data_IF_037523148846
#
_entry.id   IF_037523148846
#
_cell.length_a   1.000
_cell.length_b   1.000
_cell.length_c   1.000
_cell.angle_alpha   90.00
_cell.angle_beta   90.00
_cell.angle_gamma   90.00
#
_symmetry.space_group_name_H-M   'P 1'
#
loop_
_entity.id
_entity.type
_entity.pdbx_description
1 polymer ?
#
# COMPACT_ATOMS: atom_id res chain seq x y z
N UNK A 1 17.78 42.53 6.14
CA UNK A 1 18.47 44.23 6.74
C UNK A 1 17.68 44.78 5.79
N UNK A 2 17.60 46.56 6.17
CA UNK A 2 17.32 47.43 5.45
C UNK A 2 18.43 47.96 3.93
N UNK A 3 17.89 47.42 3.00
CA UNK A 3 19.57 48.08 1.84
C UNK A 3 19.32 49.83 1.85
N UNK A 4 20.36 50.16 1.75
CA UNK A 4 20.73 51.83 1.97
C UNK A 4 20.88 52.04 0.18
N UNK A 5 20.36 53.14 -0.03
CA UNK A 5 20.54 54.10 -1.43
C UNK A 5 21.14 55.24 -0.87
N UNK A 6 22.70 55.42 -1.61
CA UNK A 6 23.29 56.71 -1.39
C UNK A 6 23.50 57.49 -2.35
N UNK A 7 22.67 58.46 -2.98
CA UNK A 7 22.89 59.43 -4.24
C UNK A 7 24.21 60.08 -4.13
N UNK A 8 25.06 60.18 -4.84
CA UNK A 8 26.20 60.96 -5.00
C UNK A 8 25.91 62.33 -5.67
N UNK A 9 26.78 63.23 -5.14
CA UNK A 9 26.93 64.47 -5.40
C UNK A 9 27.30 64.65 -6.90
N UNK A 10 26.92 65.43 -8.11
CA UNK A 10 27.11 65.72 -9.38
C UNK A 10 28.46 65.98 -9.79
N UNK A 11 29.13 66.91 -8.75
CA UNK A 11 30.51 66.68 -8.94
C UNK A 11 31.30 65.50 -8.42
N UNK A 12 30.67 64.61 -8.32
CA UNK A 12 31.52 63.39 -7.89
C UNK A 12 31.74 62.37 -8.95
N UNK A 13 32.95 62.74 -10.10
CA UNK A 13 32.76 61.85 -11.42
C UNK A 13 33.06 59.84 -11.12
N UNK A 14 32.79 59.27 -12.12
CA UNK A 14 32.68 58.18 -11.68
C UNK A 14 33.76 57.57 -11.55
N UNK A 15 34.99 57.65 -11.40
CA UNK A 15 36.56 57.24 -10.75
C UNK A 15 36.36 57.52 -9.31
N UNK A 16 35.77 57.99 -8.73
CA UNK A 16 35.43 58.42 -7.38
C UNK A 16 34.26 57.53 -6.81
N UNK A 17 33.42 57.28 -8.11
CA UNK A 17 32.12 56.34 -6.86
C UNK A 17 32.66 55.01 -7.15
N UNK A 18 33.78 54.58 -8.14
CA UNK A 18 34.13 53.47 -8.28
C UNK A 18 35.30 53.67 -6.88
N UNK A 19 35.80 54.14 -6.54
CA UNK A 19 36.49 53.94 -5.35
C UNK A 19 35.48 53.84 -4.03
N UNK A 20 34.82 54.95 -4.09
CA UNK A 20 33.99 54.43 -2.85
C UNK A 20 33.20 53.23 -2.66
N UNK A 21 32.80 52.10 -4.09
CA UNK A 21 32.22 51.22 -4.24
C UNK A 21 33.12 49.73 -4.13
N UNK A 22 34.74 49.97 -4.40
CA UNK A 22 35.76 49.53 -3.98
C UNK A 22 35.95 49.44 -2.57
N UNK A 23 36.24 50.75 -1.89
CA UNK A 23 35.92 50.64 -0.31
C UNK A 23 34.45 50.21 0.53
N UNK A 24 33.74 49.62 -0.11
CA UNK A 24 32.85 48.93 0.27
C UNK A 24 33.15 47.77 0.21
N UNK A 25 33.16 47.32 -0.87
CA UNK A 25 33.81 45.83 -0.78
C UNK A 25 35.21 45.44 -0.04
N UNK A 26 36.17 46.29 0.52
CA UNK A 26 37.04 45.89 0.82
C UNK A 26 36.44 45.64 2.56
N UNK A 27 35.60 46.56 2.94
CA UNK A 27 34.74 45.97 4.20
C UNK A 27 34.15 45.23 3.85
N UNK A 28 33.93 44.04 2.73
CA UNK A 28 32.72 43.22 2.74
C UNK A 28 31.19 43.56 2.66
N UNK A 29 31.10 44.80 2.04
CA UNK A 29 29.78 45.59 2.34
C UNK A 29 29.20 44.84 0.55
N UNK A 30 28.24 44.58 0.28
CA UNK A 30 27.51 44.21 -0.94
C UNK A 30 26.85 45.83 -1.44
N UNK A 31 27.63 46.10 -2.37
CA UNK A 31 27.02 47.62 -2.67
C UNK A 31 27.38 47.26 -4.50
N UNK A 32 26.20 48.02 -5.32
CA UNK A 32 26.53 48.30 -6.57
C UNK A 32 26.10 49.75 -6.89
N UNK A 33 27.14 50.39 -7.81
CA UNK A 33 26.78 51.55 -8.75
C UNK A 33 25.71 51.93 -9.60
N UNK A 34 24.96 52.38 -9.55
CA UNK A 34 23.62 52.59 -10.68
C UNK A 34 23.74 54.31 -11.30
N UNK A 35 23.38 54.27 -12.42
CA UNK A 35 23.75 55.34 -13.09
C UNK A 35 21.79 55.68 -12.42
N UNK A 36 21.43 56.94 -12.50
CA UNK A 36 20.22 57.75 -11.74
C UNK A 36 19.89 59.11 -12.63
N UNK A 37 18.91 59.42 -12.72
CA UNK A 37 18.86 60.79 -13.23
C UNK A 37 19.49 62.55 -12.36
N UNK A 38 20.43 62.41 -13.28
CA UNK A 38 21.43 63.72 -12.55
C UNK A 38 22.44 63.08 -11.74
N UNK A 39 22.91 61.45 -11.98
CA UNK A 39 23.98 61.10 -11.41
C UNK A 39 24.65 59.99 -10.59
N UNK A 40 25.09 59.59 -10.02
CA UNK A 40 25.27 58.52 -9.67
C UNK A 40 24.94 58.04 -8.28
N UNK A 41 24.65 57.10 -8.09
CA UNK A 41 24.09 56.19 -6.20
C UNK A 41 24.57 54.93 -6.39
N UNK A 42 24.81 54.85 -5.00
CA UNK A 42 25.04 53.21 -4.71
C UNK A 42 24.56 52.77 -3.76
N UNK A 43 23.84 51.61 -3.98
CA UNK A 43 23.31 50.78 -3.64
C UNK A 43 23.62 50.00 -3.02
N UNK A 44 23.35 50.12 -1.26
CA UNK A 44 24.39 48.89 -0.53
C UNK A 44 22.93 48.17 -0.14
N UNK A 45 23.46 47.00 -0.12
CA UNK A 45 22.51 45.77 0.34
C UNK A 45 22.56 45.47 1.95
N UNK A 46 21.65 45.45 2.33
CA UNK A 46 22.04 44.47 3.93
C UNK A 46 23.23 45.69 4.74
N UNK A 47 22.90 47.29 5.04
CA UNK A 47 23.63 47.83 5.27
C UNK A 47 24.05 47.82 6.89
N UNK A 48 25.19 47.63 6.99
CA UNK A 48 25.36 47.13 8.54
C UNK A 48 24.98 48.51 9.82
N UNK A 49 24.69 48.80 10.91
CA UNK A 49 24.17 49.16 11.56
C UNK A 49 25.24 50.37 11.87
N UNK A 50 25.40 51.63 11.76
CA UNK A 50 25.95 52.75 12.09
C UNK A 50 27.13 53.06 10.66
N UNK A 51 26.75 52.61 9.83
CA UNK A 51 27.56 53.25 8.44
C UNK A 51 27.74 54.58 8.13
N UNK A 52 28.52 54.81 8.22
CA UNK A 52 28.63 56.45 8.17
C UNK A 52 28.74 56.57 6.81
N UNK A 53 27.89 57.62 6.59
CA UNK A 53 27.82 58.69 4.84
C UNK A 53 29.14 59.45 4.77
N UNK A 54 29.67 59.31 3.78
CA UNK A 54 31.06 60.04 3.26
C UNK A 54 30.34 61.23 2.73
N UNK A 55 30.61 62.37 2.61
CA UNK A 55 30.82 63.72 2.61
C UNK A 55 29.81 63.98 1.11
N UNK A 56 30.51 63.12 0.34
CA UNK A 56 30.04 63.25 -1.09
C UNK A 56 28.56 62.91 -1.39
N UNK A 57 27.83 62.01 0.09
CA UNK A 57 26.50 61.58 -0.48
C UNK A 57 25.72 62.86 0.07
N UNK A 58 24.52 63.41 -0.85
CA UNK A 58 23.42 64.40 -1.01
C UNK A 58 22.32 63.90 -0.75
N UNK A 59 22.16 62.86 -1.13
CA UNK A 59 20.67 62.28 -0.28
C UNK A 59 20.92 60.91 -0.60
N UNK A 60 20.20 60.16 0.74
CA UNK A 60 19.75 58.91 1.37
C UNK A 60 18.75 58.45 1.59
N UNK A 61 18.24 57.14 1.23
CA UNK A 61 17.33 56.71 1.56
C UNK A 61 17.07 55.21 2.42
N UNK A 62 16.30 54.56 3.18
CA UNK A 62 16.35 53.61 3.51
C UNK A 62 14.96 52.83 3.24
N UNK A 63 15.12 51.88 2.31
CA UNK A 63 13.82 50.85 1.92
C UNK A 63 13.87 49.33 2.28
N UNK A 64 13.32 49.28 3.61
CA UNK A 64 12.63 48.34 3.85
C UNK A 64 12.26 47.22 2.76
N UNK A 65 12.82 46.62 1.93
CA UNK A 65 12.48 46.04 0.74
C UNK A 65 11.34 44.64 1.42
N UNK A 66 10.33 44.25 1.22
CA UNK A 66 9.78 42.96 2.07
C UNK A 66 10.24 42.14 1.30
N UNK A 67 11.25 41.33 1.81
CA UNK A 67 11.79 39.65 1.67
C UNK A 67 10.84 38.89 1.68
N UNK A 68 10.21 38.81 0.25
CA UNK A 68 9.46 37.54 0.26
C UNK A 68 10.18 36.25 0.75
N UNK A 69 9.45 35.48 1.80
CA UNK A 69 9.91 34.26 2.43
C UNK A 69 10.88 33.53 1.26
N UNK A 70 12.30 33.48 1.40
CA UNK A 70 12.67 32.79 0.79
C UNK A 70 12.72 31.74 1.39
N UNK A 71 11.83 30.36 0.62
CA UNK A 71 12.32 28.99 1.06
C UNK A 71 13.64 28.58 0.80
N UNK A 72 14.19 28.45 1.93
CA UNK A 72 15.90 27.66 1.74
C UNK A 72 15.73 26.09 1.15
N UNK A 73 17.06 25.75 0.61
CA UNK A 73 16.63 24.36 -0.16
C UNK A 73 16.37 23.55 1.56
N UNK A 74 16.75 23.83 2.62
CA UNK A 74 17.34 22.64 3.57
C UNK A 74 15.75 22.67 4.00
N UNK A 75 14.87 23.47 4.06
CA UNK A 75 13.42 23.99 4.19
C UNK A 75 12.62 23.19 3.39
N UNK A 76 13.11 23.24 1.82
CA UNK A 76 12.18 22.70 0.87
C UNK A 76 12.83 20.75 1.18
N UNK A 77 13.28 20.56 1.04
CA UNK A 77 14.18 19.05 1.27
C UNK A 77 13.60 18.42 2.07
N UNK A 78 13.51 19.41 3.79
CA UNK A 78 12.64 18.90 5.36
C UNK A 78 11.69 18.25 4.66
N UNK A 79 10.62 19.41 4.16
CA UNK A 79 9.06 19.85 4.26
C UNK A 79 8.85 18.35 3.08
N UNK A 80 9.71 18.41 1.85
CA UNK A 80 9.59 17.03 1.03
C UNK A 80 9.39 15.67 1.78
N UNK A 81 11.03 15.54 2.19
CA UNK A 81 11.16 14.13 3.24
C UNK A 81 10.30 14.12 4.07
N UNK A 82 9.57 14.96 5.17
CA UNK A 82 8.35 14.44 5.87
C UNK A 82 7.05 14.18 5.22
N UNK A 83 6.72 14.69 4.00
CA UNK A 83 5.28 14.64 3.45
C UNK A 83 5.16 13.08 2.53
N UNK A 84 6.74 12.92 2.03
CA UNK A 84 6.81 11.74 1.39
C UNK A 84 6.61 10.49 2.43
N UNK A 85 7.25 10.65 3.77
CA UNK A 85 7.19 9.46 5.15
C UNK A 85 5.67 9.89 5.32
N UNK A 86 5.29 10.68 5.40
CA UNK A 86 3.43 10.57 5.77
C UNK A 86 2.84 9.93 4.99
N UNK A 87 3.47 10.05 3.19
CA UNK A 87 2.36 9.68 1.97
C UNK A 87 2.64 7.78 2.22
N UNK A 88 3.40 7.17 3.02
CA UNK A 88 4.28 6.24 2.50
C UNK A 88 3.72 5.37 3.68
N UNK A 89 3.39 5.90 5.07
CA UNK A 89 3.24 5.64 6.14
C UNK A 89 1.42 4.86 6.00
N UNK A 90 0.51 6.29 5.22
CA UNK A 90 -0.55 6.25 5.38
C UNK A 90 -0.89 5.09 4.14
N UNK A 91 -0.57 5.07 3.05
CA UNK A 91 -0.08 3.73 1.65
C UNK A 91 0.06 3.01 2.37
N UNK A 92 1.22 2.74 3.42
CA UNK A 92 1.32 0.94 4.10
C UNK A 92 0.43 0.88 5.10
N UNK A 93 -0.37 1.73 5.52
CA UNK A 93 -1.50 1.45 6.67
C UNK A 93 -2.70 0.59 5.78
N UNK A 94 -3.13 1.48 4.62
CA UNK A 94 -4.11 1.50 4.12
C UNK A 94 -3.90 -0.23 3.42
N UNK A 95 -2.65 -1.02 2.63
CA UNK A 95 -2.14 -1.94 2.52
C UNK A 95 -2.77 -2.98 3.53
N UNK A 96 -1.81 -2.78 4.48
CA UNK A 96 -1.90 -3.58 6.03
C UNK A 96 -3.34 -3.83 6.48
N UNK A 97 -3.94 -2.64 6.44
CA UNK A 97 -5.47 -3.16 6.54
C UNK A 97 -6.69 -4.00 5.84
N UNK A 98 -5.96 -3.72 4.36
CA UNK A 98 -6.73 -4.87 3.48
C UNK A 98 -6.16 -6.06 3.35
N UNK A 99 -4.77 -6.20 3.67
CA UNK A 99 -4.47 -7.92 4.32
C UNK A 99 -4.97 -8.40 5.37
N UNK A 100 -5.33 -8.02 6.37
CA UNK A 100 -5.52 -7.88 7.63
C UNK A 100 -7.01 -7.98 7.75
N UNK A 101 -7.74 -7.59 7.28
CA UNK A 101 -9.51 -7.92 6.96
C UNK A 101 -9.28 -9.29 6.72
N UNK A 102 -9.74 -10.08 7.33
CA UNK A 102 -10.27 -11.51 6.84
C UNK A 102 -11.43 -11.42 5.91
N UNK A 103 -11.64 -12.40 4.77
CA UNK A 103 -12.91 -11.98 3.81
C UNK A 103 -13.69 -12.39 4.81
N UNK A 104 -14.80 -11.53 4.93
CA UNK A 104 -16.18 -11.27 5.49
C UNK A 104 -16.87 -13.14 5.33
N UNK A 105 -16.79 -13.94 6.36
CA UNK A 105 -17.52 -15.24 5.69
C UNK A 105 -18.80 -15.27 6.12
N UNK A 106 -19.89 -14.73 5.05
CA UNK A 106 -20.84 -14.60 5.10
C UNK A 106 -21.59 -16.41 5.24
N UNK A 107 -21.54 -16.57 6.01
CA UNK A 107 -22.46 -18.15 6.08
C UNK A 107 -22.10 -18.83 7.64
N UNK A 108 -22.93 -18.37 8.70
CA UNK A 108 -23.65 -19.36 9.53
C UNK A 108 -23.09 -20.93 8.70
N UNK A 109 -21.92 -21.32 8.71
CA UNK A 109 -22.13 -22.76 8.34
C UNK A 109 -22.41 -23.19 10.03
N UNK A 110 -24.08 -23.84 9.42
CA UNK A 110 -24.44 -24.85 10.41
C UNK A 110 -23.65 -25.51 10.19
N UNK A 111 -22.87 -26.61 11.15
CA UNK A 111 -21.87 -27.69 11.24
C UNK A 111 -22.32 -28.83 10.47
N UNK A 112 -23.49 -28.61 10.17
CA UNK A 112 -24.48 -29.99 9.76
C UNK A 112 -25.29 -29.74 8.06
N UNK A 113 -25.39 -30.62 7.47
CA UNK A 113 -26.15 -30.66 6.28
C UNK A 113 -26.77 -31.68 6.13
N UNK A 114 -27.93 -31.58 5.53
CA UNK A 114 -29.08 -32.76 5.05
C UNK A 114 -28.82 -32.67 3.83
N UNK A 115 -28.21 -33.67 3.74
CA UNK A 115 -27.82 -34.27 2.22
C UNK A 115 -29.45 -34.57 1.53
N UNK A 116 -30.12 -35.67 1.43
CA UNK A 116 -31.34 -36.04 1.37
C UNK A 116 -31.36 -37.48 2.21
N UNK A 117 -32.60 -38.31 1.80
CA UNK A 117 -32.92 -39.53 2.15
C UNK A 117 -31.90 -40.94 2.17
N UNK A 118 -31.99 -41.83 3.13
CA UNK A 118 -31.10 -42.59 2.81
C UNK A 118 -31.20 -43.56 1.54
N UNK A 119 -32.70 -44.12 1.04
CA UNK A 119 -33.07 -44.96 -0.08
C UNK A 119 -32.50 -44.34 -1.26
N UNK A 120 -32.91 -42.72 -1.42
CA UNK A 120 -32.07 -42.03 -2.95
C UNK A 120 -31.17 -42.12 -2.51
N UNK A 121 -29.72 -42.00 -1.78
CA UNK A 121 -28.86 -42.06 -1.93
C UNK A 121 -28.27 -43.47 -2.38
N UNK A 122 -28.88 -44.42 -1.41
CA UNK A 122 -28.47 -45.91 -1.78
C UNK A 122 -28.68 -46.51 -2.73
N UNK A 123 -29.61 -45.97 -3.64
CA UNK A 123 -29.90 -46.48 -5.13
C UNK A 123 -29.47 -45.75 -6.25
N UNK A 124 -29.05 -44.36 -5.56
CA UNK A 124 -28.23 -43.82 -7.16
C UNK A 124 -26.62 -44.35 -6.51
N UNK A 125 -26.20 -44.89 -5.43
CA UNK A 125 -24.56 -45.13 -4.57
C UNK A 125 -24.13 -44.02 -4.49
N UNK A 126 -24.37 -42.76 -5.09
CA UNK A 126 -23.57 -41.14 -4.54
C UNK A 126 -24.48 -40.38 -4.88
N UNK A 127 -24.22 -39.17 -4.44
CA UNK A 127 -24.98 -37.94 -4.38
C UNK A 127 -23.99 -36.73 -4.40
N UNK A 128 -24.00 -36.18 -5.04
CA UNK A 128 -23.19 -34.68 -4.85
C UNK A 128 -23.99 -33.53 -4.49
N UNK A 129 -23.50 -32.65 -3.27
CA UNK A 129 -24.17 -31.26 -3.10
C UNK A 129 -22.96 -30.50 -2.52
N UNK A 130 -23.17 -29.56 -1.87
CA UNK A 130 -22.51 -28.19 -1.57
C UNK A 130 -22.24 -28.01 0.08
N UNK A 131 -21.71 -28.09 0.84
CA UNK A 131 -21.19 -27.96 2.20
C UNK A 131 -20.55 -26.23 2.24
N UNK A 132 -21.63 -25.42 2.61
CA UNK A 132 -21.44 -24.50 2.17
C UNK A 132 -20.64 -24.20 0.95
N UNK A 133 -19.29 -23.59 0.77
CA UNK A 133 -18.80 -23.10 -0.53
C UNK A 133 -18.20 -24.62 -1.27
N UNK A 134 -17.85 -25.65 -0.52
CA UNK A 134 -17.15 -26.90 -0.81
C UNK A 134 -17.53 -27.82 -1.61
N UNK A 135 -17.59 -28.43 -2.97
CA UNK A 135 -18.50 -29.02 -3.45
C UNK A 135 -18.02 -30.47 -2.80
N UNK A 136 -18.86 -31.47 -2.55
CA UNK A 136 -18.84 -32.40 -2.23
C UNK A 136 -19.81 -33.74 -2.26
N UNK A 137 -19.52 -34.90 -2.24
CA UNK A 137 -19.83 -35.95 -2.49
C UNK A 137 -20.39 -37.17 -0.98
N UNK A 138 -21.42 -37.29 -1.37
CA UNK A 138 -22.29 -38.64 -0.56
C UNK A 138 -21.80 -40.04 -1.38
N UNK A 139 -21.24 -40.93 -0.89
CA UNK A 139 -20.97 -42.32 -1.60
C UNK A 139 -21.50 -43.34 -0.33
N UNK A 140 -22.57 -43.51 -0.80
CA UNK A 140 -23.03 -45.09 -0.24
C UNK A 140 -22.09 -46.05 -0.63
N UNK A 141 -21.34 -47.01 0.43
CA UNK A 141 -20.97 -48.33 -0.15
C UNK A 141 -20.79 -49.05 1.26
N UNK A 142 -20.38 -50.52 0.82
CA UNK A 142 -19.95 -51.72 1.44
C UNK A 142 -21.39 -51.64 2.93
N UNK A 143 -22.68 -50.67 2.99
CA UNK A 143 -23.63 -50.47 4.26
C UNK A 143 -23.41 -49.33 4.72
N UNK A 144 -22.75 -48.42 4.17
CA UNK A 144 -22.42 -47.11 5.28
C UNK A 144 -21.92 -46.23 4.28
N UNK A 145 -21.80 -45.22 4.49
CA UNK A 145 -22.03 -43.68 4.41
C UNK A 145 -20.80 -42.71 4.05
N UNK A 146 -19.82 -42.39 3.18
CA UNK A 146 -18.76 -42.09 3.09
C UNK A 146 -19.03 -40.22 2.65
N UNK A 147 -18.63 -39.53 3.06
CA UNK A 147 -18.89 -38.27 2.64
C UNK A 147 -17.43 -37.13 2.78
N UNK A 148 -17.06 -36.96 1.14
CA UNK A 148 -15.93 -36.51 0.88
C UNK A 148 -15.96 -35.14 0.26
N UNK A 149 -14.79 -34.01 0.46
CA UNK A 149 -14.57 -33.34 -0.62
C UNK A 149 -14.37 -33.77 -2.31
N UNK A 150 -15.12 -32.99 -3.02
CA UNK A 150 -14.62 -33.41 -4.83
C UNK A 150 -13.40 -32.69 -4.68
N UNK A 151 -12.61 -31.52 -4.46
CA UNK A 151 -11.75 -30.62 -4.90
C UNK A 151 -10.61 -31.40 -4.42
N UNK A 152 -9.58 -31.87 -5.60
CA UNK A 152 -8.78 -32.73 -5.83
C UNK A 152 -7.65 -31.82 -4.77
N UNK A 153 -6.91 -32.98 -3.82
CA UNK A 153 -5.92 -32.02 -3.30
C UNK A 153 -4.22 -31.41 -3.90
N UNK A 154 -4.70 -31.42 -5.44
CA UNK A 154 -3.16 -31.25 -6.02
C UNK A 154 -3.66 -29.90 -6.50
N UNK A 155 -4.13 -29.91 -7.15
CA UNK A 155 -4.28 -28.65 -8.16
C UNK A 155 -5.95 -27.76 -8.33
N UNK A 156 -7.26 -28.88 -7.15
CA UNK A 156 -8.42 -28.15 -6.88
C UNK A 156 -9.28 -28.73 -8.49
N UNK A 157 -8.96 -29.55 -9.02
CA UNK A 157 -10.04 -30.05 -10.18
C UNK A 157 -11.05 -30.99 -9.29
N UNK A 158 -12.03 -31.70 -10.06
CA UNK A 158 -13.19 -32.04 -8.82
C UNK A 158 -13.14 -33.29 -9.21
N UNK A 159 -12.77 -34.39 -8.03
CA UNK A 159 -12.99 -35.71 -8.97
C UNK A 159 -14.19 -36.53 -8.60
N UNK A 160 -14.66 -37.20 -9.44
CA UNK A 160 -15.32 -38.03 -9.94
C UNK A 160 -15.50 -39.46 -8.97
N UNK A 161 -16.66 -40.12 -8.03
CA UNK A 161 -17.44 -41.60 -8.30
C UNK A 161 -17.07 -42.54 -9.17
N UNK A 162 -15.90 -43.74 -8.77
CA UNK A 162 -16.29 -44.53 -9.34
C UNK A 162 -16.59 -45.48 -8.98
N UNK A 163 -17.95 -46.28 -9.53
CA UNK A 163 -18.57 -47.17 -8.44
C UNK A 163 -17.74 -48.54 -8.42
N UNK A 164 -17.05 -48.99 -9.96
CA UNK A 164 -16.51 -50.36 -10.06
C UNK A 164 -15.32 -50.32 -9.41
N UNK A 165 -14.79 -49.47 -9.26
CA UNK A 165 -13.36 -49.73 -8.55
C UNK A 165 -13.12 -49.17 -7.39
N UNK A 166 -14.49 -48.77 -6.47
CA UNK A 166 -14.83 -48.06 -5.42
C UNK A 166 -14.04 -46.60 -5.29
N UNK A 167 -13.35 -46.00 -6.04
CA UNK A 167 -12.63 -45.04 -5.44
C UNK A 167 -13.00 -43.45 -6.39
N UNK A 168 -12.12 -42.38 -5.45
CA UNK A 168 -12.82 -41.29 -6.70
C UNK A 168 -11.29 -41.08 -6.89
N UNK A 169 -11.62 -40.53 -8.54
CA UNK A 169 -10.68 -40.34 -10.02
C UNK A 169 -10.89 -39.30 -9.95
N UNK A 170 -9.31 -38.13 -9.96
CA UNK A 170 -9.42 -36.83 -10.56
C UNK A 170 -8.95 -37.07 -11.94
N UNK A 171 -9.64 -36.79 -12.69
CA UNK A 171 -9.24 -36.61 -14.23
C UNK A 171 -8.20 -36.00 -14.58
N UNK A 172 -7.69 -34.85 -14.19
CA UNK A 172 -6.51 -34.25 -14.58
C UNK A 172 -5.03 -34.52 -14.45
N UNK A 173 -4.88 -35.96 -13.40
CA UNK A 173 -3.32 -35.77 -13.22
C UNK A 173 -3.59 -37.45 -12.72
N UNK A 174 -4.53 -38.52 -12.99
CA UNK A 174 -4.78 -39.47 -12.69
C UNK A 174 -4.58 -39.65 -10.68
N UNK A 175 -4.65 -38.64 -10.38
CA UNK A 175 -5.07 -39.22 -8.98
C UNK A 175 -5.81 -40.20 -8.65
N UNK A 176 -6.05 -40.79 -7.66
CA UNK A 176 -7.04 -41.86 -6.99
C UNK A 176 -7.24 -41.40 -5.50
N UNK A 177 -8.05 -41.64 -5.08
CA UNK A 177 -8.59 -41.42 -3.45
C UNK A 177 -9.36 -42.77 -2.84
N UNK A 178 -9.36 -43.29 -1.93
CA UNK A 178 -10.15 -44.12 -1.38
C UNK A 178 -11.35 -43.82 -0.52
N UNK A 179 -12.63 -44.26 -0.12
CA UNK A 179 -13.52 -43.92 0.19
C UNK A 179 -13.24 -43.23 2.07
N UNK A 180 -12.07 -43.26 2.36
CA UNK A 180 -11.53 -42.00 3.62
C UNK A 180 -10.98 -41.20 3.09
N UNK A 181 -10.82 -40.93 2.00
CA UNK A 181 -10.23 -39.47 1.17
C UNK A 181 -8.47 -39.73 1.26
N UNK A 182 -7.89 -41.05 1.30
CA UNK A 182 -6.24 -41.48 1.79
C UNK A 182 -5.83 -41.11 0.10
N UNK A 183 -4.76 -40.74 -0.43
CA UNK A 183 -4.50 -40.83 -1.89
C UNK A 183 -3.71 -42.00 -2.10
N UNK A 184 -4.25 -43.16 -2.67
CA UNK A 184 -4.05 -44.35 -3.55
C UNK A 184 -3.39 -44.23 -4.22
N UNK A 185 -3.04 -42.91 -5.74
CA UNK A 185 -2.28 -43.19 -6.67
C UNK A 185 -2.14 -41.64 -6.89
N UNK A 186 -0.94 -41.12 -7.70
CA UNK A 186 -1.16 -39.38 -8.51
C UNK A 186 0.03 -38.99 -7.68
N UNK A 187 -0.38 -37.52 -7.98
CA UNK A 187 0.32 -36.15 -7.35
C UNK A 187 0.15 -36.06 -6.23
N UNK A 188 -1.22 -36.18 -5.60
CA UNK A 188 -1.59 -35.14 -4.49
C UNK A 188 -0.92 -35.44 -3.19
N UNK A 189 -0.52 -33.96 -2.75
CA UNK A 189 0.42 -34.08 -1.27
C UNK A 189 -0.49 -34.86 -0.15
N UNK A 190 -1.45 -34.69 -0.14
CA UNK A 190 -2.65 -34.76 1.54
C UNK A 190 -3.87 -35.79 1.12
N UNK A 191 -4.49 -36.03 2.06
CA UNK A 191 -5.68 -36.70 1.50
C UNK A 191 -7.09 -35.73 1.37
N UNK A 192 -7.92 -36.10 0.23
CA UNK A 192 -9.20 -35.49 0.65
C UNK A 192 -9.92 -34.84 2.15
N UNK A 193 -10.57 -33.83 2.16
CA UNK A 193 -11.05 -33.82 3.13
C UNK A 193 -12.37 -34.26 3.42
N UNK A 194 -12.33 -35.32 4.89
CA UNK A 194 -13.43 -36.16 5.22
C UNK A 194 -13.97 -35.73 6.13
N UNK A 195 -15.63 -35.89 5.80
CA UNK A 195 -16.62 -35.43 6.65
C UNK A 195 -17.21 -36.49 7.51
N UNK A 196 -17.96 -36.31 8.51
CA UNK A 196 -18.58 -36.97 9.51
C UNK A 196 -20.19 -37.22 8.81
N UNK A 197 -20.46 -38.77 8.82
CA UNK A 197 -21.91 -38.82 8.67
C UNK A 197 -22.75 -38.86 9.28
N UNK A 198 -23.80 -38.81 10.27
CA UNK A 198 -25.14 -38.99 10.52
C UNK A 198 -26.14 -39.79 9.60
N UNK A 199 -26.87 -40.61 10.04
CA UNK A 199 -28.19 -41.01 9.79
C UNK A 199 -29.36 -40.85 10.71
N UNK A 200 -30.20 -39.98 10.59
CA UNK A 200 -31.08 -39.60 11.83
C UNK A 200 -32.22 -39.51 10.80
N UNK A 201 -33.72 -40.02 11.77
CA UNK A 201 -34.72 -39.85 10.92
C UNK A 201 -34.96 -40.26 9.60
N UNK A 202 -34.13 -41.42 8.96
CA UNK A 202 -33.96 -41.61 7.60
C UNK A 202 -33.68 -40.49 6.88
N UNK A 203 -32.60 -39.32 7.31
CA UNK A 203 -31.86 -38.77 6.47
C UNK A 203 -30.40 -38.71 6.75
N UNK A 204 -29.82 -38.62 5.90
CA UNK A 204 -27.94 -38.45 5.74
C UNK A 204 -27.86 -37.05 5.89
N UNK A 205 -27.09 -37.13 7.19
CA UNK A 205 -26.81 -35.84 7.62
C UNK A 205 -25.30 -35.58 7.46
N UNK A 206 -24.42 -35.03 6.95
CA UNK A 206 -22.75 -34.50 7.00
C UNK A 206 -22.82 -33.71 7.76
N UNK A 207 -21.65 -33.72 8.72
CA UNK A 207 -21.24 -32.46 9.51
C UNK A 207 -19.54 -32.69 9.05
N UNK A 208 -19.26 -31.01 9.45
CA UNK A 208 -17.45 -30.99 9.47
C UNK A 208 -16.85 -31.86 10.73
N UNK A 209 -15.67 -32.29 10.22
CA UNK A 209 -14.90 -33.72 11.17
C UNK A 209 -14.00 -32.06 12.22
N UNK A 210 -14.53 -31.93 13.52
CA UNK A 210 -13.38 -31.19 14.10
C UNK A 210 -12.47 -31.74 14.71
N UNK A 211 -11.25 -31.53 13.34
CA UNK A 211 -9.84 -32.13 14.18
C UNK A 211 -9.89 -31.43 15.22
N UNK A 212 -9.76 -32.12 16.31
CA UNK A 212 -8.96 -31.39 17.87
C UNK A 212 -7.74 -31.47 17.81
#
# INVERSE_FOLDING_TARGET
MPSQIWVLDRSVGRERAEALLGSLAAREIPASLREVPGGLALVIDDAPAGLERPPEVVRSSTIEVPTGSQVTRRHFLDTFAVSLSVAAIASGTVLAGLYASPPHERTPETDEMDVGSVSEIEAQGSRVFRFGREPCVVVAAGGRFHALSTVCSHLGCIVQWVPRSQHLACPCHRASFDLEGNVREGPPPRPLTAYAVAVRNDRVVVRRRTTA
#
